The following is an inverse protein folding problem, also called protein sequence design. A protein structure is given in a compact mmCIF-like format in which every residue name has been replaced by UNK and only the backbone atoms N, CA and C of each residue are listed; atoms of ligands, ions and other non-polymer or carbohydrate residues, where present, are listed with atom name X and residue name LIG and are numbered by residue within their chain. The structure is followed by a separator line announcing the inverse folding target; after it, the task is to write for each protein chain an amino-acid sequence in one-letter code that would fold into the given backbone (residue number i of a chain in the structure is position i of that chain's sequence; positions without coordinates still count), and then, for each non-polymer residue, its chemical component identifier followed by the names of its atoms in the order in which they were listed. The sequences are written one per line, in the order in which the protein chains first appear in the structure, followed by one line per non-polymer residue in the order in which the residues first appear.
data_IF_827787970817
#
_entry.id   IF_827787970817
#
_cell.length_a   1.000
_cell.length_b   1.000
_cell.length_c   1.000
_cell.angle_alpha   90.00
_cell.angle_beta   90.00
_cell.angle_gamma   90.00
#
_symmetry.space_group_name_H-M   'P 1'
#
loop_
_entity.id
_entity.type
_entity.pdbx_description
1 polymer ?
#
# COMPACT_ATOMS: atom_id res chain seq x y z
N UNK A 1 3.96 -7.49 14.15
CA UNK A 1 3.85 -7.26 13.04
C UNK A 1 3.86 -8.09 12.31
N UNK A 2 2.47 -8.13 11.17
CA UNK A 2 1.75 -9.17 10.48
C UNK A 2 3.02 -9.56 9.10
N UNK A 3 2.89 -10.64 8.85
CA UNK A 3 3.57 -11.11 7.53
C UNK A 3 2.90 -10.57 5.86
N UNK A 4 3.31 -10.17 5.00
CA UNK A 4 3.34 -9.48 3.97
C UNK A 4 1.59 -10.83 3.37
N UNK A 5 1.64 -12.17 3.53
CA UNK A 5 0.60 -12.86 3.09
C UNK A 5 -0.70 -12.20 4.67
N UNK A 6 -0.55 -12.25 6.02
CA UNK A 6 -1.54 -11.22 6.73
C UNK A 6 -1.78 -10.27 6.33
N UNK A 7 -0.97 -9.27 5.84
CA UNK A 7 -1.31 -7.86 5.26
C UNK A 7 -2.79 -8.19 4.03
N UNK A 8 -2.18 -8.99 2.88
CA UNK A 8 -2.90 -9.20 2.18
C UNK A 8 -4.47 -9.46 2.07
N UNK A 9 -4.29 -10.42 3.38
CA UNK A 9 -5.69 -11.62 3.65
C UNK A 9 -6.55 -10.44 4.78
N UNK A 10 -5.87 -9.54 5.54
CA UNK A 10 -6.44 -8.39 6.62
C UNK A 10 -6.87 -7.24 5.43
N UNK A 11 -5.98 -6.88 4.24
CA UNK A 11 -6.27 -5.74 3.62
C UNK A 11 -8.08 -6.27 2.88
N UNK A 12 -7.66 -7.59 1.96
CA UNK A 12 -9.52 -8.12 1.28
C UNK A 12 -10.32 -8.62 2.34
N UNK A 13 -10.16 -8.95 3.49
CA UNK A 13 -11.41 -8.75 4.34
C UNK A 13 -11.75 -7.91 4.26
N UNK A 14 -10.83 -6.65 5.15
CA UNK A 14 -11.49 -5.60 5.02
C UNK A 14 -12.24 -4.71 4.25
N UNK A 15 -11.75 -5.10 3.07
CA UNK A 15 -12.51 -4.69 1.43
C UNK A 15 -14.01 -5.38 1.53
N UNK A 16 -13.76 -6.62 1.46
CA UNK A 16 -14.71 -7.69 1.80
C UNK A 16 -16.16 -6.67 2.78
N UNK A 17 -15.80 -6.76 3.79
CA UNK A 17 -16.58 -6.07 5.19
C UNK A 17 -16.96 -4.79 4.22
N UNK A 18 -16.47 -3.77 4.44
CA UNK A 18 -16.89 -2.55 3.55
C UNK A 18 -17.25 -2.30 2.27
N UNK A 19 -17.49 -3.80 1.40
CA UNK A 19 -18.30 -3.72 0.11
C UNK A 19 -17.76 -2.80 -0.54
N UNK A 20 -16.13 -2.86 -1.01
CA UNK A 20 -15.43 -2.14 -1.65
C UNK A 20 -14.37 -3.54 -2.18
N UNK A 21 -14.75 -4.54 -2.13
CA UNK A 21 -13.46 -5.54 -3.47
C UNK A 21 -13.15 -5.31 -4.60
N UNK A 22 -13.94 -5.15 -5.27
CA UNK A 22 -13.80 -4.92 -6.93
C UNK A 22 -13.96 -3.09 -6.78
N UNK A 23 -13.34 -2.23 -5.84
CA UNK A 23 -13.26 -1.31 -6.53
C UNK A 23 -11.99 -0.44 -6.72
N UNK A 24 -11.64 -0.29 -7.81
CA UNK A 24 -10.05 0.32 -8.04
C UNK A 24 -9.54 1.42 -7.52
N UNK A 25 -10.68 2.93 -7.61
CA UNK A 25 -10.95 3.23 -6.53
C UNK A 25 -11.63 3.91 -5.54
N UNK A 26 -11.42 3.65 -4.61
CA UNK A 26 -12.47 3.66 -2.97
C UNK A 26 -13.12 4.85 -2.75
N UNK A 27 -13.69 5.49 -2.43
CA UNK A 27 -14.42 6.42 -2.16
C UNK A 27 -14.25 6.53 -0.73
N UNK A 28 -13.23 6.82 0.26
CA UNK A 28 -12.90 6.50 1.23
C UNK A 28 -13.78 7.48 2.29
N UNK A 29 -14.80 8.41 1.83
CA UNK A 29 -15.52 8.58 3.11
C UNK A 29 -16.81 8.14 2.93
N UNK A 30 -16.90 7.14 1.84
CA UNK A 30 -18.01 6.25 1.78
C UNK A 30 -17.84 5.07 2.10
N UNK A 31 -16.48 5.06 2.34
CA UNK A 31 -15.59 3.75 3.52
C UNK A 31 -15.72 4.07 5.00
N UNK A 32 -15.68 5.39 5.16
CA UNK A 32 -16.10 5.47 6.62
C UNK A 32 -17.55 5.22 7.19
N UNK A 33 -18.02 5.74 6.06
CA UNK A 33 -19.74 5.81 6.48
C UNK A 33 -20.15 4.31 6.69
N UNK A 34 -19.40 3.47 5.67
CA UNK A 34 -19.99 1.69 5.82
C UNK A 34 -19.47 1.30 6.74
N UNK A 35 -18.11 1.54 7.12
CA UNK A 35 -17.29 1.36 8.48
C UNK A 35 -18.17 2.00 9.70
N UNK A 36 -19.15 2.79 10.02
CA UNK A 36 -19.66 3.11 11.10
C UNK A 36 -20.90 2.32 10.94
N UNK A 37 -21.92 2.15 9.92
CA UNK A 37 -22.86 1.48 10.27
C UNK A 37 -22.63 -0.07 10.11
N UNK A 38 -21.14 -0.30 10.15
CA UNK A 38 -20.71 -2.04 10.76
C UNK A 38 -20.30 -1.90 11.94
N UNK A 39 -20.39 -0.77 12.83
CA UNK A 39 -20.18 -0.73 14.01
C UNK A 39 -18.53 -1.15 14.03
N UNK A 40 -17.80 -0.55 13.25
CA UNK A 40 -16.05 -0.78 13.08
C UNK A 40 -15.42 0.65 13.77
N UNK A 41 -15.91 1.57 13.60
CA UNK A 41 -15.83 2.98 13.96
C UNK A 41 -17.26 3.64 14.75
N UNK A 42 -17.59 4.80 15.87
CA UNK A 42 -18.11 5.22 15.87
C UNK A 42 -18.75 6.47 15.50
N UNK A 43 -17.82 7.14 15.06
CA UNK A 43 -18.09 8.53 14.83
C UNK A 43 -16.92 8.65 13.59
N UNK A 44 -17.00 10.17 12.92
CA UNK A 44 -16.08 10.60 12.04
C UNK A 44 -15.98 12.09 11.97
N UNK A 45 -15.83 13.18 12.54
CA UNK A 45 -15.58 14.04 12.79
C UNK A 45 -14.68 15.28 11.89
N UNK A 46 -14.56 16.15 11.57
CA UNK A 46 -14.27 17.26 10.55
C UNK A 46 -13.69 18.38 11.74
N UNK A 47 -12.40 18.60 11.10
CA UNK A 47 -11.82 19.82 11.44
C UNK A 47 -11.42 20.66 10.90
N UNK A 48 -11.53 22.24 10.82
CA UNK A 48 -10.19 22.75 10.23
C UNK A 48 -8.77 22.48 10.18
N UNK A 49 -8.29 22.77 8.64
CA UNK A 49 -7.16 22.55 8.37
C UNK A 49 -5.71 22.88 9.61
N UNK A 50 -4.84 22.14 9.66
CA UNK A 50 -4.18 22.70 10.84
C UNK A 50 -4.06 22.39 12.59
N UNK A 51 -5.39 22.33 12.36
CA UNK A 51 -5.94 22.27 14.14
C UNK A 51 -4.89 20.60 14.80
N UNK A 52 -4.74 20.20 14.05
CA UNK A 52 -3.99 18.86 14.64
C UNK A 52 -2.60 19.33 14.23
N UNK A 53 -1.50 19.99 13.43
CA UNK A 53 -0.11 20.69 13.12
C UNK A 53 -0.38 19.73 12.23
N UNK A 54 0.63 19.26 11.63
CA UNK A 54 1.21 18.69 10.34
C UNK A 54 0.20 17.24 10.11
N UNK A 55 -0.30 16.79 11.32
CA UNK A 55 -1.72 15.47 10.93
C UNK A 55 -2.42 16.07 10.00
N UNK A 56 -3.32 15.33 9.11
CA UNK A 56 -4.51 15.84 8.16
C UNK A 56 -5.33 14.98 8.62
N UNK A 57 -5.54 13.96 9.29
CA UNK A 57 -5.85 12.55 9.61
C UNK A 57 -5.64 12.13 11.21
N UNK A 58 -6.74 11.78 12.01
CA UNK A 58 -5.83 10.66 13.12
C UNK A 58 -7.07 9.77 13.31
N UNK A 59 -6.78 8.75 13.99
CA UNK A 59 -7.79 7.29 14.37
C UNK A 59 -7.78 7.40 15.98
N UNK A 60 -8.98 8.01 16.82
CA UNK A 60 -9.03 7.66 18.29
C UNK A 60 -9.31 6.36 18.62
N UNK A 61 -9.01 5.73 18.78
CA UNK A 61 -9.12 4.27 19.46
C UNK A 61 -9.79 4.17 20.52
N UNK A 62 -9.83 5.16 21.72
CA UNK A 62 -10.34 5.21 23.17
C UNK A 62 -11.90 5.48 22.66
N UNK A 63 -12.69 5.93 21.95
CA UNK A 63 -13.71 7.51 21.14
C UNK A 63 -14.03 5.85 20.33
N UNK A 64 -13.08 5.35 19.37
CA UNK A 64 -13.66 4.94 17.94
C UNK A 64 -14.05 5.70 16.44
N UNK A 65 -13.56 7.07 16.78
CA UNK A 65 -13.70 8.07 16.44
C UNK A 65 -12.63 8.40 15.53
N UNK A 66 -12.93 8.39 13.83
CA UNK A 66 -12.06 9.03 12.88
C UNK A 66 -12.23 10.51 12.75
N UNK A 67 -10.71 11.25 13.05
CA UNK A 67 -11.18 12.89 12.68
C UNK A 67 -10.22 12.75 11.66
N UNK A 68 -10.56 13.34 10.51
CA UNK A 68 -10.18 14.41 9.53
C UNK A 68 -10.16 16.04 9.55
N UNK A 69 -9.10 16.59 8.75
CA UNK A 69 -9.19 18.12 8.35
C UNK A 69 -10.08 17.83 7.26
N UNK A 70 -10.79 19.01 7.17
CA UNK A 70 -11.65 19.51 5.60
C UNK A 70 -10.99 19.16 4.12
N UNK A 71 -9.63 19.33 3.92
CA UNK A 71 -9.14 19.06 3.25
C UNK A 71 -8.45 17.67 2.80
N UNK A 72 -8.46 17.02 3.93
CA UNK A 72 -8.18 15.48 3.77
C UNK A 72 -9.56 15.10 3.32
N UNK A 73 -10.59 15.60 4.09
CA UNK A 73 -12.45 14.81 3.93
C UNK A 73 -12.76 15.17 2.31
N UNK A 74 -12.00 16.56 1.95
CA UNK A 74 -12.44 16.71 0.45
C UNK A 74 -12.58 15.42 -0.55
N UNK A 75 -11.01 14.28 -0.03
CA UNK A 75 -10.79 13.04 -0.83
C UNK A 75 -10.53 13.46 -2.38
N UNK A 76 -9.84 14.56 -2.66
CA UNK A 76 -9.65 14.99 -4.47
C UNK A 76 -7.99 14.38 -5.07
N UNK A 77 -7.13 14.33 -3.72
CA UNK A 77 -5.86 14.30 -3.83
C UNK A 77 -5.57 12.84 -3.43
N UNK A 78 -4.89 11.81 -3.83
CA UNK A 78 -4.56 10.57 -4.12
C UNK A 78 -4.12 10.21 -2.54
N UNK A 79 -3.10 11.52 -2.34
CA UNK A 79 -2.56 11.20 -0.71
C UNK A 79 -3.35 11.72 0.64
N UNK A 80 -4.89 12.30 0.24
CA UNK A 80 -5.45 12.32 1.48
C UNK A 80 -6.52 10.64 1.30
N UNK A 81 -6.87 9.91 0.26
CA UNK A 81 -7.02 8.23 -0.27
C UNK A 81 -5.68 7.53 0.95
N UNK A 82 -4.75 7.81 1.03
CA UNK A 82 -3.91 7.13 1.94
C UNK A 82 -3.39 7.41 3.12
N UNK A 83 -3.64 8.79 3.37
CA UNK A 83 -3.97 9.21 4.58
C UNK A 83 -4.88 8.44 5.59
N UNK A 84 -6.51 8.65 4.73
CA UNK A 84 -7.49 7.76 5.51
C UNK A 84 -6.96 6.25 5.69
N UNK A 85 -6.60 6.30 4.61
CA UNK A 85 -6.51 4.24 4.12
C UNK A 85 -5.59 3.94 5.74
N UNK A 86 -4.17 4.93 5.99
CA UNK A 86 -3.58 4.39 7.45
C UNK A 86 -3.39 5.09 8.31
N UNK A 87 -5.00 4.93 8.60
CA UNK A 87 -5.42 5.70 9.98
C UNK A 87 -6.50 4.44 9.87
N UNK A 88 -7.39 3.38 9.44
CA UNK A 88 -7.68 2.73 9.15
C UNK A 88 -7.03 1.40 9.31
N UNK A 89 -5.61 1.56 8.90
CA UNK A 89 -4.75 0.16 8.91
C UNK A 89 -4.16 0.24 10.56
N UNK A 90 -4.29 1.81 10.89
CA UNK A 90 -3.81 1.78 12.69
C UNK A 90 -4.75 0.78 13.02
N UNK A 91 -6.57 1.18 12.66
CA UNK A 91 -7.33 0.18 13.70
C UNK A 91 -7.47 -1.28 13.08
N UNK A 92 -7.00 -1.41 12.05
CA UNK A 92 -6.66 -2.35 11.37
C UNK A 92 -6.23 -3.93 12.26
N UNK A 93 -4.99 -3.29 12.21
CA UNK A 93 -3.85 -3.75 13.10
C UNK A 93 -3.82 -3.47 14.93
N UNK A 94 -5.07 -2.90 15.05
CA UNK A 94 -5.10 -2.88 16.72
C UNK A 94 -4.13 -1.76 17.33
N UNK A 95 -3.47 -1.09 16.78
CA UNK A 95 -3.02 0.01 16.99
C UNK A 95 -2.76 1.07 17.77
N UNK A 96 -2.72 0.89 19.15
CA UNK A 96 -3.14 1.77 20.51
C UNK A 96 -2.45 3.26 20.47
N UNK A 97 -1.07 3.68 19.54
CA UNK A 97 -0.55 4.65 19.46
C UNK A 97 -1.04 5.20 18.20
N UNK A 98 -1.85 5.96 17.93
CA UNK A 98 -2.08 6.99 17.16
C UNK A 98 -1.50 7.89 17.99
N UNK A 99 -0.27 9.20 16.50
CA UNK A 99 0.35 9.82 17.08
C UNK A 99 -0.25 11.37 18.19
N UNK A 100 0.39 11.58 19.19
CA UNK A 100 0.23 12.54 20.03
C UNK A 100 -0.13 11.99 21.31
N UNK A 101 0.65 10.46 21.70
CA UNK A 101 1.08 10.40 23.82
C UNK A 101 2.04 11.65 23.99
N UNK A 102 2.41 12.77 23.96
CA UNK A 102 3.40 13.25 24.84
C UNK A 102 4.00 12.54 26.02
N UNK A 103 5.15 11.73 25.46
CA UNK A 103 5.83 10.84 26.76
C UNK A 103 7.44 11.39 27.12
N UNK A 104 7.55 12.46 28.25
CA UNK A 104 8.55 12.40 29.05
C UNK A 104 9.39 10.39 28.95
N UNK A 105 10.56 10.50 29.07
CA UNK A 105 11.20 9.70 29.02
C UNK A 105 11.57 8.39 27.68
N UNK A 106 12.99 8.90 27.23
CA UNK A 106 13.73 8.09 26.94
C UNK A 106 13.68 6.30 25.72
N UNK A 107 14.25 6.58 25.16
CA UNK A 107 14.71 5.58 24.25
C UNK A 107 14.00 4.04 23.62
N UNK A 108 12.96 3.94 24.02
CA UNK A 108 12.27 2.58 23.49
C UNK A 108 11.40 2.88 22.66
N UNK A 109 10.28 3.65 22.99
CA UNK A 109 9.31 3.74 22.05
C UNK A 109 9.06 4.25 20.97
N UNK A 110 10.21 4.74 20.34
CA UNK A 110 10.34 5.30 18.94
C UNK A 110 10.94 4.26 17.73
N UNK A 111 11.21 2.89 18.40
CA UNK A 111 11.29 1.73 17.44
C UNK A 111 9.84 0.62 16.95
N UNK A 112 9.65 1.01 18.07
CA UNK A 112 8.06 -0.17 18.24
C UNK A 112 7.04 1.31 17.35
N UNK A 113 7.05 2.56 17.31
CA UNK A 113 6.49 3.56 16.85
C UNK A 113 6.76 3.62 15.70
N UNK A 114 7.86 2.88 15.23
CA UNK A 114 8.57 3.65 13.79
C UNK A 114 8.06 1.86 13.26
N UNK A 115 7.80 0.83 13.71
CA UNK A 115 7.33 -0.44 13.50
C UNK A 115 5.72 -0.54 12.90
N UNK A 116 5.19 0.43 13.78
CA UNK A 116 3.67 0.06 13.74
C UNK A 116 3.21 0.91 12.03
N UNK A 117 4.11 2.14 12.52
CA UNK A 117 3.82 3.08 11.39
C UNK A 117 3.85 2.37 9.87
N UNK A 118 5.04 1.90 9.88
CA UNK A 118 5.83 1.12 8.66
C UNK A 118 4.53 -0.17 8.21
N UNK A 119 3.76 -0.52 9.78
CA UNK A 119 3.16 -1.95 9.09
C UNK A 119 1.64 -1.10 8.80
N UNK A 120 1.35 0.15 9.04
CA UNK A 120 0.25 0.40 9.03
C UNK A 120 0.52 1.10 7.54
N UNK A 121 1.71 1.74 7.03
CA UNK A 121 2.05 1.89 5.30
C UNK A 121 1.56 0.81 4.99
N UNK A 122 1.68 -0.31 4.65
CA UNK A 122 1.93 -1.82 4.22
C UNK A 122 0.31 -1.86 3.80
N UNK A 123 -0.43 -1.96 4.67
CA UNK A 123 -1.69 -2.17 5.36
C UNK A 123 -2.67 -1.07 4.61
N UNK A 124 -2.53 0.21 4.16
CA UNK A 124 -2.96 1.47 3.59
C UNK A 124 -2.48 1.28 2.39
N UNK A 125 -1.54 0.64 1.33
CA UNK A 125 -1.17 0.31 0.72
C UNK A 125 -1.71 -0.77 0.18
N UNK A 126 -1.92 -2.26 0.64
CA UNK A 126 -2.88 -3.10 0.46
C UNK A 126 -3.98 -3.09 -0.11
N UNK A 127 -4.82 -1.78 0.86
CA UNK A 127 -6.27 -1.69 1.11
C UNK A 127 -6.71 -0.99 -0.67
N UNK A 128 -5.43 -0.05 -0.85
CA UNK A 128 -5.51 0.90 -1.97
C UNK A 128 -5.49 0.00 -2.98
N UNK A 129 -4.55 -0.92 -3.16
CA UNK A 129 -4.06 -1.42 -4.36
C UNK A 129 -4.03 -2.68 -3.99
N UNK A 130 -4.61 -3.46 -4.13
CA UNK A 130 -5.34 -5.00 -3.12
C UNK A 130 -4.61 -5.70 -4.62
N UNK A 131 -3.56 -7.18 -3.67
CA UNK A 131 -3.15 -7.74 -4.80
C UNK A 131 -4.29 -8.68 -5.77
N UNK A 132 -5.15 -9.14 -5.60
CA UNK A 132 -6.57 -9.65 -6.13
C UNK A 132 -6.78 -8.44 -7.58
N UNK A 133 -6.63 -7.21 -7.74
CA UNK A 133 -7.26 -6.48 -8.72
C UNK A 133 -6.03 -5.93 -9.32
N UNK A 134 -4.88 -6.45 -9.03
CA UNK A 134 -3.45 -6.08 -9.59
C UNK A 134 -2.95 -7.10 -10.43
N UNK A 135 -3.63 -6.82 -12.28
CA UNK A 135 -3.26 -7.51 -13.19
C UNK A 135 -1.87 -7.59 -13.18
N UNK A 136 -0.96 -8.99 -13.66
CA UNK A 136 0.30 -9.57 -14.16
C UNK A 136 0.94 -7.79 -14.71
N UNK A 137 -0.22 -7.33 -16.28
CA UNK A 137 0.60 -6.84 -16.68
C UNK A 137 0.11 -5.16 -16.07
N UNK A 138 0.06 -4.96 -15.03
CA UNK A 138 0.33 -3.27 -14.46
C UNK A 138 1.36 -3.91 -13.46
N UNK A 139 1.73 -5.12 -12.98
CA UNK A 139 3.22 -5.22 -12.23
C UNK A 139 4.35 -5.20 -13.18
N UNK A 140 4.13 -4.47 -14.32
CA UNK A 140 5.60 -3.74 -15.06
C UNK A 140 5.32 -2.53 -15.05
N UNK A 141 5.24 -1.73 -14.35
CA UNK A 141 4.90 0.14 -14.29
C UNK A 141 3.98 0.40 -13.26
N UNK A 142 4.60 1.36 -12.09
CA UNK A 142 3.84 2.21 -11.24
C UNK A 142 3.45 3.32 -11.61
N UNK A 143 3.46 3.45 -13.19
CA UNK A 143 2.46 4.32 -13.33
C UNK A 143 1.04 3.99 -13.68
N UNK A 144 1.27 2.79 -14.10
CA UNK A 144 -0.28 1.61 -14.72
C UNK A 144 -0.86 1.74 -13.08
N UNK A 145 -0.15 0.96 -12.64
CA UNK A 145 -0.71 1.23 -11.03
C UNK A 145 -1.67 2.37 -10.23
N UNK A 146 -0.69 3.63 -10.55
CA UNK A 146 -1.47 5.11 -9.77
C UNK A 146 -2.14 5.13 -10.56
N UNK A 147 -2.16 5.17 -12.32
CA UNK A 147 -3.43 5.53 -13.06
C UNK A 147 -4.75 4.92 -12.37
N UNK A 148 -4.56 2.96 -12.37
CA UNK A 148 -5.85 2.56 -12.56
C UNK A 148 -5.95 2.51 -10.62
N UNK A 149 -5.60 2.71 -9.83
CA UNK A 149 -5.93 2.59 -8.12
C UNK A 149 -6.44 4.13 -8.27
N UNK A 150 -6.02 5.19 -9.08
CA UNK A 150 -5.54 6.55 -8.37
C UNK A 150 -4.59 6.83 -6.91
N UNK A 151 -3.58 6.53 -7.17
CA UNK A 151 -2.46 6.77 -6.29
C UNK A 151 -1.17 7.36 -6.38
N UNK A 152 -0.97 7.90 -5.40
CA UNK A 152 0.54 8.56 -5.86
C UNK A 152 1.21 8.21 -6.71
N UNK A 153 2.01 7.98 -7.12
CA UNK A 153 3.15 7.81 -7.97
C UNK A 153 4.32 7.25 -7.14
N UNK A 154 4.95 8.15 -5.76
CA UNK A 154 5.40 7.56 -4.71
C UNK A 154 5.02 5.66 -4.26
N UNK A 155 3.44 6.23 -3.99
CA UNK A 155 3.04 4.96 -3.01
C UNK A 155 3.06 3.64 -4.21
N UNK A 156 2.74 4.48 -5.70
CA UNK A 156 2.58 2.88 -6.23
C UNK A 156 3.86 2.50 -6.74
N UNK A 157 4.82 3.04 -6.86
CA UNK A 157 6.14 2.45 -6.59
C UNK A 157 6.87 1.71 -5.66
N UNK A 158 6.06 2.05 -4.16
CA UNK A 158 6.50 1.26 -3.03
C UNK A 158 5.50 0.01 -3.18
N UNK A 159 4.27 0.26 -4.04
CA UNK A 159 3.56 -1.53 -4.22
C UNK A 159 4.12 -2.12 -5.16
N UNK A 160 4.15 -1.94 -6.24
CA UNK A 160 4.91 -2.49 -7.56
C UNK A 160 5.56 -3.25 -6.82
N UNK A 161 6.98 -3.24 -6.12
CA UNK A 161 7.83 -3.79 -5.49
C UNK A 161 7.37 -5.55 -4.65
N UNK A 162 6.69 -4.45 -3.95
CA UNK A 162 5.85 -5.58 -2.61
C UNK A 162 5.17 -6.88 -3.63
N UNK A 163 4.43 -6.30 -4.56
CA UNK A 163 2.93 -7.31 -5.79
C UNK A 163 4.30 -8.30 -6.20
N UNK A 164 5.09 -7.11 -7.19
CA UNK A 164 6.62 -7.96 -7.66
C UNK A 164 7.24 -9.39 -6.70
N UNK A 165 7.45 -9.06 -5.60
CA UNK A 165 8.12 -10.12 -5.04
C UNK A 165 7.21 -10.96 -4.66
N UNK A 166 6.12 -10.65 -4.59
CA UNK A 166 4.77 -11.50 -4.12
C UNK A 166 4.57 -12.63 -5.11
N UNK A 167 4.40 -12.35 -6.35
CA UNK A 167 4.20 -12.60 -7.48
C UNK A 167 5.09 -13.69 -7.93
N UNK A 168 6.76 -13.22 -7.47
CA UNK A 168 7.85 -14.39 -7.86
C UNK A 168 7.82 -15.30 -7.07
N UNK A 169 7.26 -15.06 -5.89
CA UNK A 169 7.19 -16.26 -4.68
C UNK A 169 6.05 -17.07 -4.83
N UNK A 170 5.43 -17.00 -5.26
CA UNK A 170 3.97 -17.54 -5.62
C UNK A 170 4.01 -18.30 -7.19
N UNK A 171 5.04 -18.15 -7.64
CA UNK A 171 5.23 -18.76 -9.14
C UNK A 171 6.71 -19.52 -9.07
N UNK A 172 7.61 -19.11 -7.73
CA UNK A 172 8.81 -20.23 -7.81
C UNK A 172 9.70 -19.32 -8.95
N UNK A 173 9.57 -18.34 -9.31
CA UNK A 173 10.18 -17.37 -9.76
C UNK A 173 11.69 -16.97 -9.19
N UNK A 174 12.97 -17.73 -9.51
CA UNK A 174 13.94 -17.40 -9.01
C UNK A 174 15.04 -15.45 -9.42
N UNK A 175 15.24 -15.50 -8.76
CA UNK A 175 15.91 -13.79 -8.95
C UNK A 175 16.72 -13.62 -9.83
N UNK A 176 17.39 -13.65 -10.96
CA UNK A 176 18.21 -13.39 -11.77
C UNK A 176 19.34 -12.84 -10.78
N UNK A 177 20.99 -13.52 -10.94
CA UNK A 177 21.58 -12.72 -9.47
C UNK A 177 22.08 -11.53 -10.31
N UNK A 178 22.42 -10.52 -9.77
CA UNK A 178 23.35 -9.78 -10.04
C UNK A 178 23.94 -9.49 -10.66
N UNK A 179 24.61 -8.55 -11.61
CA UNK A 179 25.29 -9.00 -12.95
C UNK A 179 26.86 -8.79 -11.99
N UNK A 180 28.09 -9.54 -12.27
CA UNK A 180 29.33 -9.67 -11.41
C UNK A 180 29.49 -8.55 -11.43
N UNK A 181 29.88 -7.63 -10.42
CA UNK A 181 30.83 -7.12 -10.53
C UNK A 181 32.22 -6.90 -11.03
N UNK A 182 32.34 -6.14 -11.90
CA UNK A 182 33.62 -5.89 -12.32
C UNK A 182 34.46 -4.83 -11.65
N UNK A 183 35.54 -5.52 -11.32
CA UNK A 183 36.60 -3.74 -10.77
C UNK A 183 37.22 -3.50 -12.44
N UNK A 184 37.49 -2.29 -12.35
CA UNK A 184 38.90 -1.33 -13.45
C UNK A 184 40.25 -2.38 -12.84
N UNK A 185 40.68 -2.08 -13.63
CA UNK A 185 41.88 -2.08 -13.09
C UNK A 185 43.03 -1.25 -12.38
N UNK A 186 42.24 -0.36 -12.25
CA UNK A 186 42.62 1.18 -11.40
C UNK A 186 41.53 0.85 -9.77
N UNK A 187 41.17 -0.33 -9.83
CA UNK A 187 40.57 -0.69 -8.53
C UNK A 187 39.12 0.16 -8.25
N UNK A 188 38.49 0.74 -9.05
CA UNK A 188 37.41 1.06 -9.38
C UNK A 188 36.46 0.41 -9.63
N UNK A 189 34.76 0.37 -8.67
CA UNK A 189 33.81 -0.82 -9.12
C UNK A 189 33.47 0.23 -10.71
N UNK A 190 33.84 -0.81 -11.85
CA UNK A 190 32.43 -0.64 -12.93
C UNK A 190 31.67 -1.64 -12.46
N UNK A 191 30.38 -0.85 -12.34
CA UNK A 191 28.79 -1.60 -12.54
C UNK A 191 28.80 -2.13 -13.75
N UNK A 192 28.71 -3.13 -14.81
CA UNK A 192 28.31 -3.52 -15.77
C UNK A 192 27.13 -2.84 -16.02
N UNK A 193 27.11 -1.55 -17.28
CA UNK A 193 25.61 -1.37 -17.08
C UNK A 193 25.00 -2.21 -17.53
N UNK A 194 23.62 -2.72 -16.54
CA UNK A 194 22.59 -3.24 -16.88
C UNK A 194 22.25 -2.56 -17.45
N UNK A 195 22.50 -2.96 -18.97
CA UNK A 195 21.41 -3.00 -20.60
C UNK A 195 20.00 -2.77 -19.69
N UNK A 196 19.32 -1.97 -19.80
CA UNK A 196 18.25 -2.04 -18.73
C UNK A 196 17.25 -2.70 -17.45
N UNK A 197 17.26 -1.82 -16.65
CA UNK A 197 16.60 -2.21 -15.61
C UNK A 197 15.66 -4.02 -16.22
N UNK A 198 16.58 -4.69 -15.74
CA UNK A 198 15.60 -5.80 -16.01
C UNK A 198 14.18 -6.19 -15.55
N UNK A 199 13.18 -5.37 -16.23
CA UNK A 199 11.51 -5.87 -15.74
C UNK A 199 11.29 -7.18 -15.16
N UNK A 200 11.99 -7.97 -14.83
CA UNK A 200 11.92 -9.28 -14.43
C UNK A 200 11.21 -9.72 -16.19
N UNK A 201 11.33 -11.15 -15.90
CA UNK A 201 10.94 -12.06 -17.20
C UNK A 201 8.73 -11.44 -17.22
N UNK A 202 8.59 -10.51 -16.98
CA UNK A 202 7.29 -9.97 -16.75
C UNK A 202 6.56 -9.79 -17.85
N UNK A 203 7.60 -9.54 -19.37
CA UNK A 203 7.14 -9.11 -20.13
C UNK A 203 6.79 -11.15 -21.25
N UNK A 204 7.90 -11.87 -20.86
CA UNK A 204 8.04 -12.86 -21.16
C UNK A 204 6.56 -14.05 -20.23
N UNK A 205 6.66 -13.80 -19.09
CA UNK A 205 5.26 -14.26 -18.55
C UNK A 205 3.64 -13.57 -18.80
N UNK A 206 3.93 -11.96 -19.43
CA UNK A 206 3.01 -11.43 -19.79
C UNK A 206 2.53 -12.24 -21.38
N UNK A 207 3.47 -12.09 -22.02
CA UNK A 207 3.15 -12.32 -23.71
C UNK A 207 2.78 -13.93 -23.81
N UNK A 208 2.99 -15.18 -22.87
CA UNK A 208 2.96 -15.92 -22.49
C UNK A 208 1.32 -16.32 -22.06
N UNK A 209 0.92 -15.72 -20.97
CA UNK A 209 -0.01 -15.86 -20.42
C UNK A 209 -1.41 -15.23 -21.31
N UNK A 210 -0.52 -14.14 -22.26
CA UNK A 210 -1.88 -13.24 -23.86
C UNK A 210 -1.87 -14.32 -24.22
N UNK A 211 -0.70 -15.34 -24.87
CA UNK A 211 -1.00 -16.28 -25.58
C UNK A 211 -2.24 -18.00 -25.42
N UNK A 212 -1.86 -17.93 -23.89
CA UNK A 212 -2.73 -18.99 -23.35
C UNK A 212 -4.42 -17.97 -23.14
N UNK A 213 -4.38 -17.09 -23.00
CA UNK A 213 -5.53 -16.22 -22.60
C UNK A 213 -6.33 -16.24 -24.07
N UNK A 214 -5.69 -15.85 -25.35
CA UNK A 214 -6.08 -16.00 -26.72
C UNK A 214 -6.67 -17.59 -26.68
N UNK A 215 -6.07 -18.68 -26.18
CA UNK A 215 -6.01 -19.94 -26.80
C UNK A 215 -7.58 -20.23 -26.13
N UNK A 216 -7.56 -19.96 -24.73
CA UNK A 216 -8.88 -20.06 -23.89
C UNK A 216 -10.17 -19.20 -24.53
N UNK A 217 -10.10 -18.54 -25.57
CA UNK A 217 -11.28 -17.54 -25.97
C UNK A 217 -11.55 -17.95 -27.31
N UNK A 218 -10.58 -19.29 -27.99
CA UNK A 218 -11.29 -19.87 -29.50
C UNK A 218 -11.32 -19.15 -30.58
N UNK A 219 -9.93 -18.11 -30.59
CA UNK A 219 -9.60 -17.86 -31.96
C UNK A 219 -8.43 -18.70 -32.68
#
# INVERSE_FOLDING_TARGET
MLTDDQIESLAEQFRIDVAIEHDFIPNMLEVLDKMKRQDMILDVQFFPDGQFGMSEAYYAPDSRTMHLSHTCASNQMPQHRFTVAHEIAHLLAGHKFTRHRRVDHGQQFGSEVKKNEREADKIAAAILVPEKLADVDMLTSARTLANRFGVSLSMANYRLKTLQERYRIRHGIQRKPLPPVKLAPDGSIVLAVAEEFDTGDYNAAAKEMARNARRWNGD
#
